data_IF_532942481126
#
_entry.id   IF_532942481126
#
_cell.length_a   1.000
_cell.length_b   1.000
_cell.length_c   1.000
_cell.angle_alpha   90.00
_cell.angle_beta   90.00
_cell.angle_gamma   90.00
#
_symmetry.space_group_name_H-M   'P 1'
#
loop_
_entity.id
_entity.type
_entity.pdbx_description
1 polymer ?
#
# COMPACT_ATOMS: atom_id res chain seq x y z
N UNK A 1 -7.82 -10.51 -51.28
CA UNK A 1 -9.26 -11.40 -50.70
C UNK A 1 -9.52 -11.03 -49.72
N UNK A 2 -10.20 -11.06 -48.98
CA UNK A 2 -10.93 -10.72 -47.44
C UNK A 2 -10.42 -9.95 -46.53
N UNK A 3 -11.09 -8.58 -46.30
CA UNK A 3 -12.50 -7.99 -45.49
C UNK A 3 -12.42 -8.91 -44.08
N UNK A 4 -11.95 -7.98 -43.41
CA UNK A 4 -13.09 -8.63 -42.00
C UNK A 4 -13.00 -7.01 -41.24
N UNK A 5 -13.93 -5.72 -41.54
CA UNK A 5 -14.17 -4.39 -40.58
C UNK A 5 -14.66 -4.82 -39.18
N UNK A 6 -14.44 -4.68 -38.37
CA UNK A 6 -15.39 -4.84 -36.74
C UNK A 6 -15.06 -3.28 -36.22
N UNK A 7 -16.79 -2.92 -36.41
CA UNK A 7 -17.35 -1.68 -36.18
C UNK A 7 -18.49 -2.23 -35.44
N UNK A 8 -18.45 -1.87 -33.94
CA UNK A 8 -19.53 -2.27 -32.91
C UNK A 8 -19.56 -1.05 -32.06
N UNK A 9 -20.96 -0.18 -32.46
CA UNK A 9 -21.39 0.83 -31.37
C UNK A 9 -22.40 0.25 -31.09
N UNK A 10 -23.04 0.26 -29.96
CA UNK A 10 -23.74 0.58 -29.62
C UNK A 10 -24.33 1.51 -28.19
N UNK A 11 -24.77 2.53 -28.47
CA UNK A 11 -24.86 3.56 -27.20
C UNK A 11 -26.65 3.06 -26.41
N UNK A 12 -26.65 3.32 -25.46
CA UNK A 12 -27.86 3.19 -24.44
C UNK A 12 -27.73 4.47 -23.77
N UNK A 13 -28.34 5.63 -23.95
CA UNK A 13 -28.29 6.63 -23.28
C UNK A 13 -29.86 6.92 -22.08
N UNK A 14 -29.69 7.59 -21.45
CA UNK A 14 -31.15 7.76 -20.55
C UNK A 14 -30.62 7.72 -18.98
N UNK A 15 -30.94 8.59 -18.18
CA UNK A 15 -31.58 10.02 -18.13
C UNK A 15 -31.39 10.32 -16.98
N UNK A 16 -31.05 11.67 -17.08
CA UNK A 16 -31.58 12.61 -15.38
C UNK A 16 -32.47 12.99 -15.01
N UNK A 17 -32.89 12.89 -13.86
CA UNK A 17 -34.11 13.86 -13.60
C UNK A 17 -33.82 14.24 -11.57
N UNK A 18 -33.93 15.74 -11.78
CA UNK A 18 -33.90 16.64 -10.89
C UNK A 18 -35.21 16.79 -10.00
N UNK A 19 -35.26 17.05 -9.05
CA UNK A 19 -35.27 18.24 -7.79
C UNK A 19 -36.63 17.24 -6.64
N UNK A 20 -36.35 18.05 -5.73
CA UNK A 20 -36.77 18.46 -4.45
C UNK A 20 -37.88 18.07 -4.07
N UNK A 21 -38.36 18.25 -2.32
CA UNK A 21 -39.08 17.91 -1.81
C UNK A 21 -38.62 18.40 -0.69
N UNK A 22 -39.01 19.58 0.21
CA UNK A 22 -38.45 19.83 1.72
C UNK A 22 -40.05 19.50 2.50
N UNK A 23 -39.97 19.07 3.61
CA UNK A 23 -41.43 19.15 4.68
C UNK A 23 -40.71 18.78 5.70
N UNK A 24 -40.34 20.00 6.80
CA UNK A 24 -41.25 20.70 7.37
C UNK A 24 -41.78 20.17 8.53
N UNK A 25 -41.28 20.82 9.87
CA UNK A 25 -41.84 20.43 10.74
C UNK A 25 -42.23 19.49 11.82
N UNK A 26 -41.85 19.96 13.43
CA UNK A 26 -42.61 19.86 14.60
C UNK A 26 -42.03 18.48 15.75
N UNK A 27 -41.89 18.99 17.06
CA UNK A 27 -41.56 19.80 17.57
C UNK A 27 -40.66 19.50 19.21
N UNK A 28 -40.40 20.05 19.96
CA UNK A 28 -38.91 19.65 20.71
C UNK A 28 -39.70 19.29 22.37
N UNK A 29 -38.65 18.98 23.29
CA UNK A 29 -39.20 19.19 24.52
C UNK A 29 -38.50 17.27 25.12
N UNK A 30 -38.00 17.81 26.35
CA UNK A 30 -37.56 18.41 27.48
C UNK A 30 -36.95 17.78 28.44
N UNK A 31 -35.40 18.23 28.69
CA UNK A 31 -34.88 18.20 30.28
C UNK A 31 -34.41 17.14 30.97
N UNK A 32 -33.13 16.73 30.78
CA UNK A 32 -32.63 15.90 31.98
C UNK A 32 -31.34 15.66 32.43
N UNK A 33 -30.72 16.82 32.98
CA UNK A 33 -29.61 17.46 33.98
C UNK A 33 -29.04 16.03 35.01
N UNK A 34 -28.04 15.79 34.75
CA UNK A 34 -27.33 15.17 35.95
C UNK A 34 -25.92 14.32 36.15
N UNK A 35 -24.59 15.02 36.07
CA UNK A 35 -23.45 14.54 36.46
C UNK A 35 -22.42 13.93 36.07
N UNK A 36 -21.48 14.81 36.52
CA UNK A 36 -19.97 14.04 35.65
C UNK A 36 -19.08 12.69 36.34
N UNK A 37 -18.64 12.21 36.01
CA UNK A 37 -17.52 11.43 35.63
C UNK A 37 -16.50 11.08 37.18
N UNK A 38 -15.38 10.30 36.93
CA UNK A 38 -14.68 9.41 35.67
C UNK A 38 -14.38 7.86 36.18
N UNK A 39 -14.11 7.08 34.83
CA UNK A 39 -13.62 6.21 34.96
C UNK A 39 -12.60 5.92 33.54
N UNK A 40 -11.02 6.32 33.63
CA UNK A 40 -10.33 6.38 32.99
C UNK A 40 -10.34 5.20 32.66
N UNK A 41 -10.78 4.68 31.45
CA UNK A 41 -10.37 3.07 30.92
C UNK A 41 -9.09 3.86 30.01
N UNK A 42 -7.64 3.18 30.05
CA UNK A 42 -6.31 3.94 29.29
C UNK A 42 -6.75 3.67 27.98
N UNK A 43 -7.26 4.54 27.32
CA UNK A 43 -7.00 4.72 26.14
C UNK A 43 -5.11 4.09 25.36
N UNK A 44 -5.58 2.70 24.57
CA UNK A 44 -4.42 2.43 23.90
C UNK A 44 -4.04 3.47 22.92
N UNK A 45 -3.39 3.96 23.09
CA UNK A 45 -2.51 5.20 22.33
C UNK A 45 -1.64 4.84 21.45
N UNK A 46 -2.40 4.11 20.34
CA UNK A 46 -1.23 4.25 18.85
C UNK A 46 -1.52 5.39 18.39
N UNK A 47 -0.38 6.60 18.58
CA UNK A 47 -0.49 7.26 18.00
C UNK A 47 -0.72 7.22 16.51
N UNK A 48 -1.42 7.44 16.02
CA UNK A 48 -1.53 7.04 14.05
C UNK A 48 -1.53 8.34 13.89
N UNK A 49 -0.07 8.96 13.29
CA UNK A 49 0.33 10.05 13.27
C UNK A 49 -0.46 10.37 11.65
N UNK A 50 -0.97 11.39 11.90
CA UNK A 50 -1.61 11.80 10.38
C UNK A 50 -0.56 12.65 10.03
N UNK A 51 0.24 13.20 10.01
CA UNK A 51 1.98 13.58 9.79
C UNK A 51 2.49 12.69 8.50
N UNK A 52 3.36 13.53 7.65
CA UNK A 52 3.64 12.52 6.86
C UNK A 52 5.10 12.06 7.13
N UNK A 53 5.84 11.60 6.22
CA UNK A 53 6.99 10.59 6.60
C UNK A 53 8.16 11.81 7.30
N UNK A 54 8.45 10.83 8.36
CA UNK A 54 9.45 11.92 9.16
C UNK A 54 10.61 11.95 7.97
N UNK A 55 11.47 12.88 7.45
CA UNK A 55 12.79 13.26 6.71
C UNK A 55 14.09 12.64 7.72
N UNK A 56 14.95 11.33 6.81
CA UNK A 56 15.65 10.95 7.62
C UNK A 56 15.99 10.14 8.48
N UNK A 57 14.47 9.39 8.68
CA UNK A 57 14.06 7.84 10.00
C UNK A 57 13.53 7.15 8.79
N UNK A 58 13.76 5.59 8.60
CA UNK A 58 13.43 4.41 8.08
C UNK A 58 11.91 4.20 8.63
N UNK A 59 10.69 4.00 7.58
CA UNK A 59 9.71 3.79 7.36
C UNK A 59 9.14 2.86 7.06
N UNK A 60 8.02 2.09 7.60
CA UNK A 60 6.92 1.22 6.37
C UNK A 60 6.13 2.00 6.20
N UNK A 61 6.04 2.39 4.91
CA UNK A 61 4.22 2.47 4.07
C UNK A 61 3.41 2.08 4.00
N UNK A 62 2.03 1.86 4.69
CA UNK A 62 1.12 0.80 4.41
C UNK A 62 -0.39 1.29 4.03
N UNK A 63 -0.48 1.26 2.19
CA UNK A 63 -1.47 1.60 1.88
C UNK A 63 -2.30 0.38 1.32
N UNK A 64 -3.88 1.25 1.81
CA UNK A 64 -4.37 0.36 1.52
C UNK A 64 -5.53 1.11 -0.16
N UNK A 65 -5.50 0.40 -1.14
CA UNK A 65 -6.58 0.99 -2.73
C UNK A 65 -7.77 1.74 -1.86
N UNK A 66 -7.21 2.79 -2.67
CA UNK A 66 -8.69 3.80 -2.12
C UNK A 66 -8.74 4.35 -1.09
N UNK A 67 -7.84 4.02 -0.23
CA UNK A 67 -7.84 4.70 1.15
C UNK A 67 -6.81 5.57 1.48
N UNK A 68 -6.14 5.85 2.73
CA UNK A 68 -5.20 6.55 3.27
C UNK A 68 -3.43 5.72 3.69
N UNK A 69 -2.86 6.04 3.73
CA UNK A 69 -1.62 5.49 3.91
C UNK A 69 -1.19 5.49 5.59
N UNK A 70 -0.85 4.48 6.47
CA UNK A 70 -0.49 4.38 7.64
C UNK A 70 0.97 4.50 7.73
N UNK A 71 1.81 4.85 8.07
CA UNK A 71 3.33 5.23 7.91
C UNK A 71 3.50 4.22 9.52
N UNK A 72 4.67 3.59 9.85
CA UNK A 72 5.38 2.94 10.81
C UNK A 72 6.78 3.34 10.96
N UNK A 73 6.87 3.32 12.24
CA UNK A 73 8.37 3.83 12.45
C UNK A 73 8.94 2.75 13.45
N UNK A 74 10.14 2.83 13.40
CA UNK A 74 11.35 1.47 14.06
C UNK A 74 10.90 1.45 15.61
N UNK A 75 9.96 2.53 16.24
CA UNK A 75 9.46 2.30 17.35
C UNK A 75 8.17 1.89 17.84
N UNK A 76 6.81 1.72 16.51
CA UNK A 76 5.70 1.62 16.64
C UNK A 76 5.98 -0.26 16.94
N UNK A 77 4.96 -0.88 18.02
CA UNK A 77 4.90 -2.09 17.85
C UNK A 77 5.20 -3.13 16.48
N UNK A 78 4.41 -2.73 15.68
CA UNK A 78 3.84 -3.31 14.33
C UNK A 78 5.16 -3.26 13.66
N UNK A 79 6.20 -2.21 13.86
CA UNK A 79 7.05 -2.23 12.71
C UNK A 79 8.16 -3.50 12.57
N UNK A 80 8.80 -4.43 13.86
CA UNK A 80 9.57 -5.25 13.41
C UNK A 80 9.54 -6.85 12.51
N UNK A 81 8.00 -6.71 12.83
CA UNK A 81 7.31 -8.37 12.63
C UNK A 81 7.28 -7.84 10.85
N UNK A 82 6.43 -6.59 10.70
CA UNK A 82 6.42 -6.38 9.13
C UNK A 82 7.72 -6.24 8.29
N UNK A 83 8.48 -5.61 9.05
CA UNK A 83 9.85 -5.20 8.93
C UNK A 83 11.15 -6.47 8.38
N UNK A 84 10.82 -7.80 9.11
CA UNK A 84 11.54 -8.43 8.95
C UNK A 84 10.88 -9.05 8.15
N UNK A 85 9.57 -9.54 7.63
CA UNK A 85 8.74 -10.14 6.46
C UNK A 85 9.27 -9.10 5.08
N UNK A 86 8.86 -7.98 4.94
CA UNK A 86 9.39 -7.20 4.15
C UNK A 86 11.10 -7.50 3.34
N UNK A 87 12.10 -7.58 4.61
CA UNK A 87 13.57 -7.98 4.85
C UNK A 87 13.00 -9.29 3.73
N UNK A 88 12.92 -10.09 4.33
CA UNK A 88 12.41 -11.57 3.64
C UNK A 88 11.83 -12.40 2.56
N UNK A 89 10.83 -11.09 1.63
CA UNK A 89 10.91 -10.92 0.80
C UNK A 89 11.99 -10.99 -0.06
N UNK A 90 12.35 -9.27 -0.20
CA UNK A 90 13.60 -9.08 -0.92
C UNK A 90 15.14 -10.30 -1.06
N UNK A 91 14.97 -11.04 0.14
CA UNK A 91 16.26 -12.00 0.24
C UNK A 91 15.01 -13.24 -1.18
N UNK A 92 14.32 -12.95 -0.78
CA UNK A 92 13.86 -13.99 -1.41
C UNK A 92 13.78 -13.88 -3.02
N UNK A 93 14.08 -12.63 -3.48
CA UNK A 93 14.02 -12.31 -4.73
C UNK A 93 14.64 -13.24 -5.73
N UNK A 94 13.99 -14.16 -7.17
CA UNK A 94 14.59 -14.98 -7.75
C UNK A 94 15.22 -15.30 -9.14
N UNK A 95 14.84 -13.96 -9.52
CA UNK A 95 14.65 -13.22 -10.65
C UNK A 95 14.24 -11.36 -11.30
N UNK A 96 14.43 -11.34 -12.63
CA UNK A 96 13.96 -10.30 -12.52
C UNK A 96 12.91 -10.30 -13.78
N UNK A 97 12.03 -9.12 -13.89
CA UNK A 97 10.80 -9.05 -14.79
C UNK A 97 11.39 -8.04 -16.10
N UNK A 98 11.41 -6.82 -15.53
CA UNK A 98 11.82 -6.01 -16.86
C UNK A 98 13.30 -4.89 -15.53
N UNK A 99 13.72 -4.04 -16.62
CA UNK A 99 14.44 -3.26 -16.38
C UNK A 99 14.17 -2.10 -15.02
N UNK A 100 12.66 -1.63 -15.21
CA UNK A 100 11.62 -0.54 -14.36
C UNK A 100 10.27 -0.42 -15.06
N UNK A 101 10.16 0.61 -14.04
CA UNK A 101 8.51 1.36 -14.25
C UNK A 101 8.99 2.76 -14.48
N UNK A 102 8.61 3.77 -14.86
CA UNK A 102 8.59 5.05 -14.96
C UNK A 102 8.21 5.68 -13.83
N UNK A 103 8.31 6.78 -12.92
CA UNK A 103 7.84 7.53 -11.73
C UNK A 103 6.49 7.66 -12.30
N UNK A 104 5.77 7.93 -13.28
CA UNK A 104 4.24 7.84 -13.37
C UNK A 104 3.49 6.48 -13.71
N UNK A 105 4.36 5.66 -13.77
CA UNK A 105 3.76 4.34 -13.85
C UNK A 105 3.65 3.52 -12.75
N UNK A 106 4.72 4.37 -11.96
CA UNK A 106 4.82 3.49 -10.60
C UNK A 106 3.66 4.24 -9.85
N UNK A 107 3.89 5.78 -9.88
CA UNK A 107 2.64 6.52 -9.49
C UNK A 107 1.07 5.85 -9.18
N UNK A 108 0.81 5.83 -10.72
CA UNK A 108 -0.58 5.15 -11.15
C UNK A 108 -1.20 4.14 -10.30
N UNK A 109 0.23 3.19 -10.02
CA UNK A 109 0.13 1.83 -9.27
C UNK A 109 0.00 2.12 -7.89
N UNK A 110 0.68 2.88 -7.06
CA UNK A 110 0.38 3.08 -5.98
C UNK A 110 -0.67 3.87 -5.66
N UNK A 111 -1.58 4.53 -6.80
CA UNK A 111 -2.90 5.34 -6.39
C UNK A 111 -4.03 4.25 -6.50
N UNK A 112 -3.82 2.86 -7.09
CA UNK A 112 -5.02 2.08 -7.36
C UNK A 112 -4.72 0.75 -6.32
N UNK A 113 -3.41 0.18 -6.02
CA UNK A 113 -2.88 -0.33 -5.25
C UNK A 113 -3.03 -0.72 -4.05
N UNK A 114 -3.16 -1.71 -3.36
CA UNK A 114 -2.87 -2.21 -1.93
C UNK A 114 -1.62 -2.85 -2.00
N UNK A 115 -1.06 -1.83 -0.73
CA UNK A 115 1.12 -2.21 -0.56
C UNK A 115 1.12 -1.75 0.04
N UNK A 116 2.70 -2.81 0.56
CA UNK A 116 3.72 -1.78 1.85
C UNK A 116 5.08 -1.61 0.77
N UNK A 117 5.10 -0.08 1.50
CA UNK A 117 6.63 0.33 0.74
C UNK A 117 7.40 0.13 1.85
N UNK A 118 8.91 -0.04 2.58
CA UNK A 118 9.82 0.04 2.86
C UNK A 118 10.89 1.02 2.30
N UNK A 119 10.94 1.85 3.28
CA UNK A 119 11.73 3.29 3.19
C UNK A 119 12.85 2.81 4.04
N UNK A 120 14.39 3.19 3.63
CA UNK A 120 15.08 3.30 4.15
C UNK A 120 16.10 4.61 4.06
N UNK A 121 16.52 5.13 5.24
CA UNK A 121 17.14 6.33 5.61
C UNK A 121 18.53 6.45 4.62
N UNK A 122 19.31 5.11 4.64
CA UNK A 122 20.24 5.16 4.03
C UNK A 122 20.12 3.61 2.89
N UNK A 123 20.69 3.92 1.30
CA UNK A 123 20.71 2.81 1.11
C UNK A 123 21.52 1.59 1.04
N UNK A 124 20.34 0.72 1.53
CA UNK A 124 20.75 -0.44 1.77
C UNK A 124 21.02 -1.27 1.05
N UNK A 125 21.71 -2.73 1.18
CA UNK A 125 22.13 -3.93 0.35
C UNK A 125 21.53 -4.91 0.98
N UNK A 126 21.22 -5.91 -0.53
CA UNK A 126 20.78 -7.22 0.09
C UNK A 126 21.18 -8.44 -0.75
N UNK A 127 21.88 -9.41 -0.38
CA UNK A 127 22.31 -10.37 -1.07
C UNK A 127 20.34 -11.00 -1.74
N UNK A 128 20.50 -11.62 -2.79
CA UNK A 128 19.01 -11.62 -3.34
C UNK A 128 19.47 -13.50 -4.00
N UNK A 129 17.96 -14.62 -3.86
CA UNK A 129 18.28 -15.40 -4.23
C UNK A 129 18.55 -15.66 -5.24
N UNK A 130 18.81 -14.55 -6.21
CA UNK A 130 18.83 -14.54 -7.72
C UNK A 130 20.04 -14.69 -8.15
N UNK A 131 20.57 -15.51 -9.04
CA UNK A 131 22.06 -16.22 -9.78
C UNK A 131 22.16 -15.58 -11.00
N UNK A 132 23.31 -14.58 -11.09
CA UNK A 132 23.87 -14.61 -12.01
C UNK A 132 25.84 -14.40 -12.10
N UNK A 133 25.58 -15.28 -13.32
CA UNK A 133 27.13 -15.83 -13.43
C UNK A 133 27.68 -16.39 -11.97
N UNK A 134 26.66 -17.44 -11.71
CA UNK A 134 26.93 -18.04 -10.44
C UNK A 134 26.86 -17.72 -9.13
N UNK A 135 26.89 -16.39 -8.90
CA UNK A 135 27.30 -15.98 -7.49
C UNK A 135 25.24 -15.66 -7.28
N UNK A 136 25.57 -15.30 -6.52
CA UNK A 136 23.84 -14.59 -5.55
C UNK A 136 24.09 -12.60 -5.83
N UNK A 137 22.81 -12.22 -6.69
CA UNK A 137 22.64 -11.15 -6.96
C UNK A 137 22.71 -10.04 -5.54
N UNK A 138 23.40 -9.16 -5.66
CA UNK A 138 23.33 -8.32 -4.91
C UNK A 138 23.04 -6.98 -5.37
N UNK A 139 21.79 -6.46 -4.64
CA UNK A 139 20.83 -5.44 -4.94
C UNK A 139 20.95 -4.09 -4.08
N UNK A 140 21.23 -2.96 -4.22
CA UNK A 140 21.19 -1.72 -3.44
C UNK A 140 19.78 -1.02 -3.59
N UNK A 141 19.07 -0.99 -2.22
CA UNK A 141 18.04 -0.28 -2.28
C UNK A 141 17.32 0.99 -1.46
N UNK A 142 16.92 1.71 -1.76
CA UNK A 142 16.26 2.95 -1.11
C UNK A 142 14.69 2.69 -0.64
N UNK A 143 14.04 2.21 -1.45
CA UNK A 143 12.36 2.02 -1.40
C UNK A 143 12.51 0.43 -2.31
N UNK A 144 11.64 -0.42 -1.00
CA UNK A 144 10.81 -1.67 -1.78
C UNK A 144 9.59 -1.49 -1.87
N UNK A 145 8.82 -1.98 -2.44
CA UNK A 145 7.31 -1.57 -2.93
C UNK A 145 6.90 -3.01 -3.16
N UNK A 146 5.90 -3.54 -2.17
CA UNK A 146 5.13 -5.46 -2.19
C UNK A 146 3.85 -4.63 -2.61
N UNK A 147 3.36 -4.99 -3.45
CA UNK A 147 1.99 -4.87 -3.57
C UNK A 147 1.23 -6.11 -3.11
N UNK A 148 0.47 -6.25 -2.34
CA UNK A 148 -0.83 -7.12 -1.85
C UNK A 148 -1.11 -8.09 -2.96
N UNK A 149 -2.14 -6.86 -3.69
CA UNK A 149 -2.84 -7.09 -4.68
C UNK A 149 -2.98 -5.73 -5.67
N UNK A 150 -2.65 -6.16 -7.15
CA UNK A 150 -2.36 -5.90 -7.95
C UNK A 150 -3.03 -6.11 -9.52
N UNK A 151 -4.21 -5.76 -9.83
CA UNK A 151 -4.86 -6.32 -11.12
C UNK A 151 -4.17 -6.67 -12.21
N UNK A 152 -3.91 -7.45 -13.09
CA UNK A 152 -2.85 -7.42 -14.31
C UNK A 152 -1.40 -8.10 -13.82
N UNK A 153 -0.90 -7.95 -12.49
CA UNK A 153 0.51 -8.23 -12.59
C UNK A 153 0.61 -9.79 -11.36
N UNK A 154 2.51 -10.40 -11.52
CA UNK A 154 1.95 -11.22 -10.29
C UNK A 154 2.51 -11.13 -9.35
N UNK A 155 1.43 -11.30 -8.45
CA UNK A 155 1.86 -11.48 -6.95
C UNK A 155 2.96 -11.40 -6.52
N UNK A 156 3.78 -12.14 -6.84
CA UNK A 156 5.43 -12.22 -6.48
C UNK A 156 5.94 -11.11 -7.17
N UNK A 157 5.24 -9.77 -7.65
CA UNK A 157 6.93 -9.02 -8.08
C UNK A 157 6.93 -8.05 -7.28
N UNK A 158 8.36 -7.52 -7.01
CA UNK A 158 8.66 -6.91 -6.27
C UNK A 158 9.16 -5.60 -6.98
N UNK A 159 9.28 -4.24 -6.54
CA UNK A 159 9.71 -3.47 -7.22
C UNK A 159 10.84 -1.96 -6.27
N UNK A 160 12.00 -1.98 -6.43
CA UNK A 160 12.62 -1.87 -5.60
C UNK A 160 12.88 -0.22 -6.76
N UNK A 161 13.38 1.05 -5.56
CA UNK A 161 13.74 2.03 -5.97
C UNK A 161 15.46 1.96 -5.04
N UNK A 162 15.87 2.89 -6.45
CA UNK A 162 17.40 2.75 -6.41
C UNK A 162 18.12 4.12 -7.38
N UNK A 163 18.45 5.21 -6.43
CA UNK A 163 18.09 6.26 -6.70
C UNK A 163 16.75 6.60 -7.98
N UNK A 164 17.25 7.26 -9.34
CA UNK A 164 16.49 7.60 -10.15
C UNK A 164 15.98 6.50 -11.25
N UNK A 165 16.37 5.21 -10.46
CA UNK A 165 15.98 3.80 -11.16
C UNK A 165 15.48 2.76 -10.55
N UNK A 166 14.04 2.17 -10.79
CA UNK A 166 13.07 1.06 -10.29
C UNK A 166 13.62 -0.54 -10.91
N UNK A 167 13.83 -1.01 -9.95
CA UNK A 167 13.97 -2.48 -10.38
C UNK A 167 12.57 -3.45 -10.19
N UNK A 168 12.44 -4.23 -11.21
CA UNK A 168 10.81 -5.18 -11.33
C UNK A 168 11.61 -6.43 -11.19
N UNK A 169 11.26 -7.32 -9.93
CA UNK A 169 11.71 -8.35 -9.77
C UNK A 169 11.05 -9.39 -9.10
N UNK A 170 10.51 -10.74 -9.30
CA UNK A 170 10.50 -11.90 -8.88
C UNK A 170 10.60 -12.51 -7.34
N UNK A 171 9.61 -13.00 -6.93
CA UNK A 171 10.19 -13.79 -5.35
C UNK A 171 9.45 -14.54 -5.32
N UNK A 172 10.41 -15.67 -4.66
CA UNK A 172 9.67 -17.11 -4.54
C UNK A 172 8.64 -17.22 -3.57
N UNK A 173 8.56 -16.04 -2.09
CA UNK A 173 8.15 -16.14 -1.14
C UNK A 173 6.48 -15.61 -1.48
N UNK A 174 5.67 -16.31 -1.24
CA UNK A 174 4.14 -15.88 -1.55
C UNK A 174 3.65 -14.91 -0.34
N UNK A 175 2.62 -13.96 -0.47
CA UNK A 175 2.12 -12.82 0.51
C UNK A 175 1.80 -12.98 2.03
N UNK A 176 1.31 -14.34 2.05
CA UNK A 176 0.30 -14.40 3.12
C UNK A 176 0.70 -14.15 4.31
N UNK A 177 2.12 -14.48 4.42
CA UNK A 177 2.38 -13.95 5.82
C UNK A 177 2.37 -11.92 5.97
N UNK A 178 3.22 -11.75 5.34
CA UNK A 178 3.11 -10.01 4.96
C UNK A 178 1.42 -9.45 4.96
N UNK A 179 0.24 -10.14 4.12
CA UNK A 179 -1.21 -9.59 4.25
C UNK A 179 -1.51 -9.88 5.70
N UNK A 180 -0.83 -10.75 6.79
CA UNK A 180 -1.78 -11.56 8.00
C UNK A 180 -1.01 -10.29 9.03
N UNK A 181 0.19 -10.09 8.81
CA UNK A 181 0.56 -8.90 9.56
C UNK A 181 0.58 -7.81 9.78
N UNK A 182 -0.56 -7.08 8.06
CA UNK A 182 -0.62 -5.60 7.87
C UNK A 182 -2.11 -5.62 7.93
N UNK A 183 -2.93 -6.51 8.10
CA UNK A 183 -4.38 -6.45 8.06
C UNK A 183 -4.98 -6.10 9.72
N UNK A 184 -4.04 -6.08 10.41
CA UNK A 184 -4.66 -5.25 11.67
C UNK A 184 -4.53 -3.86 11.69
N UNK A 185 -3.59 -3.41 10.53
CA UNK A 185 -3.42 -2.00 10.56
C UNK A 185 -4.02 -1.46 9.64
N UNK A 186 -4.43 -2.22 8.45
CA UNK A 186 -5.15 -1.93 7.47
C UNK A 186 -7.00 -1.49 7.94
N UNK A 187 -7.60 -1.91 9.02
CA UNK A 187 -8.58 -1.87 9.81
C UNK A 187 -8.85 -0.87 11.02
N UNK A 188 -7.89 -0.30 11.48
CA UNK A 188 -7.64 1.29 11.81
C UNK A 188 -7.59 1.94 11.08
N UNK A 189 -7.33 2.29 9.53
CA UNK A 189 -6.94 3.27 8.94
C UNK A 189 -8.37 3.72 7.93
#
# INVERSE_FOLDING_TARGET
MKKVLYLVIACVAVGALILVGADVLSNPGLQGAGKEMPGEVPESQTPCSADGPREDTPYIEIHRAGGRSVFLYPDDSGYPAIEAECREQIQSISGQYKMGFSSAELEAMKQNGTYVAMNFSVPTTFETSYLVGGLLKVITVNEAIIFLDLEGYPETMIITRADDKSGVWDTSRNRRELRDLVAPVMQES
#
